data_IF_817012814172
#
_entry.id   IF_817012814172
#
_cell.length_a   1.000
_cell.length_b   1.000
_cell.length_c   1.000
_cell.angle_alpha   90.00
_cell.angle_beta   90.00
_cell.angle_gamma   90.00
#
_symmetry.space_group_name_H-M   'P 1'
#
loop_
_entity.id
_entity.type
_entity.pdbx_description
1 polymer ?
#
# COMPACT_ATOMS: atom_id res chain seq x y z
N UNK A 1 -52.36 -77.76 35.48
CA UNK A 1 -50.93 -78.69 36.15
C UNK A 1 -49.84 -77.09 36.12
N UNK A 2 -49.33 -77.21 37.16
CA UNK A 2 -48.77 -75.42 36.96
C UNK A 2 -47.29 -75.28 36.32
N UNK A 3 -46.95 -74.32 35.68
CA UNK A 3 -45.87 -74.35 34.74
C UNK A 3 -45.24 -73.42 35.38
N UNK A 4 -43.94 -73.19 35.61
CA UNK A 4 -42.92 -72.31 36.49
C UNK A 4 -43.17 -70.73 35.80
N UNK A 5 -43.51 -69.52 36.56
CA UNK A 5 -42.86 -68.29 36.00
C UNK A 5 -41.39 -67.80 36.40
N UNK A 6 -40.97 -68.61 35.88
CA UNK A 6 -38.75 -69.11 36.49
C UNK A 6 -38.35 -68.72 35.16
N UNK A 7 -39.09 -69.11 33.24
CA UNK A 7 -37.93 -69.12 32.73
C UNK A 7 -38.06 -67.42 31.79
N UNK A 8 -38.48 -66.36 32.26
CA UNK A 8 -38.61 -65.51 31.20
C UNK A 8 -38.48 -64.25 31.66
N UNK A 9 -37.19 -64.36 32.65
CA UNK A 9 -36.29 -62.93 33.51
C UNK A 9 -35.15 -63.14 32.90
N UNK A 10 -34.57 -64.09 31.93
CA UNK A 10 -33.33 -64.48 31.74
C UNK A 10 -32.55 -64.14 30.38
N UNK A 11 -33.56 -63.26 29.41
CA UNK A 11 -33.22 -62.82 28.16
C UNK A 11 -33.39 -61.46 28.08
N UNK A 12 -33.81 -60.61 29.21
CA UNK A 12 -33.93 -59.24 28.88
C UNK A 12 -32.44 -58.50 29.45
N UNK A 13 -31.72 -58.89 29.30
CA UNK A 13 -30.29 -57.93 29.51
C UNK A 13 -29.35 -58.36 29.10
N UNK A 14 -29.58 -58.10 27.64
CA UNK A 14 -28.64 -58.02 26.40
C UNK A 14 -28.35 -57.09 25.10
N UNK A 15 -29.40 -55.85 25.74
CA UNK A 15 -29.93 -55.40 24.18
C UNK A 15 -29.98 -53.93 25.02
N UNK A 16 -29.16 -53.29 26.11
CA UNK A 16 -29.23 -51.60 26.47
C UNK A 16 -27.59 -51.61 26.69
N UNK A 17 -26.87 -51.73 25.73
CA UNK A 17 -25.49 -51.21 25.88
C UNK A 17 -24.85 -50.56 24.58
N UNK A 18 -25.73 -50.68 23.34
CA UNK A 18 -24.98 -49.95 22.28
C UNK A 18 -25.82 -48.77 21.74
N UNK A 19 -26.44 -48.66 22.75
CA UNK A 19 -27.20 -46.84 22.03
C UNK A 19 -26.55 -45.62 22.78
N UNK A 20 -25.27 -45.40 23.63
CA UNK A 20 -24.55 -44.01 24.02
C UNK A 20 -23.35 -43.57 23.20
N UNK A 21 -22.75 -44.64 21.79
CA UNK A 21 -22.17 -43.62 21.17
C UNK A 21 -22.48 -43.54 19.71
N UNK A 22 -23.53 -42.31 19.96
CA UNK A 22 -23.93 -41.46 18.53
C UNK A 22 -22.73 -40.84 18.38
N UNK A 23 -22.13 -40.52 16.97
CA UNK A 23 -21.26 -39.51 16.58
C UNK A 23 -21.44 -38.35 17.46
N UNK A 24 -20.94 -38.37 17.82
CA UNK A 24 -20.85 -36.46 18.55
C UNK A 24 -20.23 -35.68 17.33
N UNK A 25 -20.92 -35.29 16.56
CA UNK A 25 -20.72 -34.11 15.35
C UNK A 25 -20.26 -33.34 16.16
N UNK A 26 -19.40 -33.00 16.88
CA UNK A 26 -18.44 -31.82 16.94
C UNK A 26 -19.15 -30.62 15.91
N UNK A 27 -20.09 -30.18 15.80
CA UNK A 27 -20.53 -29.08 15.19
C UNK A 27 -18.94 -27.64 15.97
N UNK A 28 -18.43 -27.98 14.80
CA UNK A 28 -17.14 -26.79 14.81
C UNK A 28 -18.10 -25.80 14.73
N UNK A 29 -18.26 -24.78 15.86
CA UNK A 29 -18.22 -23.59 15.99
C UNK A 29 -17.08 -22.58 14.75
N UNK A 30 -17.74 -22.42 13.77
CA UNK A 30 -17.07 -21.54 13.14
C UNK A 30 -16.52 -20.09 14.01
N UNK A 31 -15.23 -20.04 14.01
CA UNK A 31 -14.21 -19.49 14.59
C UNK A 31 -14.69 -18.14 14.26
N UNK A 32 -14.85 -17.05 15.13
CA UNK A 32 -15.42 -15.80 15.16
C UNK A 32 -14.19 -15.09 14.43
N UNK A 33 -15.01 -14.21 13.19
CA UNK A 33 -14.58 -13.61 12.21
C UNK A 33 -13.35 -12.55 12.69
N UNK A 34 -12.18 -11.87 12.47
CA UNK A 34 -11.28 -11.21 12.58
C UNK A 34 -11.59 -10.18 12.21
N UNK A 35 -12.43 -8.88 12.62
CA UNK A 35 -12.22 -7.44 11.81
C UNK A 35 -11.01 -6.91 11.73
N UNK A 36 -10.71 -6.16 10.96
CA UNK A 36 -9.75 -5.24 9.75
C UNK A 36 -10.73 -3.99 9.54
N UNK A 37 -9.57 -2.75 9.97
CA UNK A 37 -10.58 -1.78 8.96
C UNK A 37 -9.59 -1.52 8.05
N UNK A 38 -10.15 -0.92 7.13
CA UNK A 38 -10.21 -0.41 5.82
C UNK A 38 -10.22 1.03 5.59
N UNK A 39 -9.32 1.96 5.37
CA UNK A 39 -9.95 3.73 5.47
C UNK A 39 -9.19 3.95 3.77
N UNK A 40 -10.19 4.46 2.95
CA UNK A 40 -10.02 4.95 1.66
C UNK A 40 -10.50 5.87 1.12
N UNK A 41 -9.97 6.76 0.34
CA UNK A 41 -10.78 8.07 -0.61
C UNK A 41 -11.15 7.66 -1.70
N UNK A 42 -12.10 6.59 -0.88
CA UNK A 42 -13.45 6.03 -2.54
C UNK A 42 -14.52 7.00 -3.23
N UNK A 43 -14.38 8.43 -2.31
CA UNK A 43 -15.21 9.69 -3.07
C UNK A 43 -14.19 11.16 -2.79
N UNK A 44 -14.36 11.73 -3.02
CA UNK A 44 -13.92 13.25 -3.59
C UNK A 44 -12.96 13.28 -4.39
N UNK A 45 -11.60 13.70 -4.66
CA UNK A 45 -10.47 14.01 -5.46
C UNK A 45 -9.84 12.94 -5.31
N UNK A 46 -9.85 11.67 -4.85
CA UNK A 46 -8.77 10.86 -5.41
C UNK A 46 -10.07 9.46 -4.97
N UNK A 47 -10.89 9.71 -5.87
CA UNK A 47 -12.37 8.50 -5.99
C UNK A 47 -11.65 7.54 -6.34
N UNK A 48 -10.99 7.39 -7.88
CA UNK A 48 -10.46 6.45 -8.24
C UNK A 48 -9.39 5.63 -8.08
N UNK A 49 -8.86 6.29 -7.13
CA UNK A 49 -7.46 5.52 -6.59
C UNK A 49 -8.06 5.25 -5.32
N UNK A 50 -8.54 5.63 -4.67
CA UNK A 50 -9.65 4.98 -3.09
C UNK A 50 -10.43 3.58 -4.06
N UNK A 51 -11.02 3.36 -4.85
CA UNK A 51 -12.04 2.52 -5.35
C UNK A 51 -10.92 1.30 -5.82
N UNK A 52 -9.80 1.83 -6.37
CA UNK A 52 -8.86 0.87 -6.69
C UNK A 52 -8.11 0.11 -5.73
N UNK A 53 -8.13 1.20 -4.34
CA UNK A 53 -7.58 0.46 -3.34
C UNK A 53 -8.52 -0.48 -2.59
N UNK A 54 -9.48 0.22 -2.16
CA UNK A 54 -10.48 -1.16 -2.46
C UNK A 54 -10.63 -2.71 -3.34
N UNK A 55 -10.97 -2.00 -4.42
CA UNK A 55 -10.77 -3.85 -5.14
C UNK A 55 -9.50 -4.46 -4.74
N UNK A 56 -8.16 -3.86 -4.66
CA UNK A 56 -7.21 -4.53 -4.00
C UNK A 56 -6.69 -5.20 -2.56
N UNK A 57 -7.79 -4.45 -1.66
CA UNK A 57 -7.81 -4.84 -0.12
C UNK A 57 -9.18 -6.30 -0.35
N UNK A 58 -10.28 -6.16 -0.92
CA UNK A 58 -11.22 -7.80 -0.95
C UNK A 58 -10.48 -8.46 -1.22
N UNK A 59 -9.47 -8.33 -2.78
CA UNK A 59 -8.95 -9.15 -3.43
C UNK A 59 -8.07 -9.89 -2.23
N UNK A 60 -7.16 -9.03 -1.40
CA UNK A 60 -6.17 -9.50 -0.37
C UNK A 60 -6.88 -10.25 0.71
N UNK A 61 -8.01 -9.92 1.07
CA UNK A 61 -8.87 -10.47 2.38
C UNK A 61 -9.73 -12.05 1.94
N UNK A 62 -10.08 -11.88 0.52
CA UNK A 62 -10.35 -13.23 -0.22
C UNK A 62 -9.50 -14.40 -0.55
N UNK A 63 -7.99 -13.97 -0.93
CA UNK A 63 -6.71 -14.61 -0.65
C UNK A 63 -6.38 -15.22 0.64
N UNK A 64 -6.32 -14.66 2.08
CA UNK A 64 -6.04 -14.90 2.73
C UNK A 64 -7.17 -15.60 3.33
N UNK A 65 -8.39 -15.48 3.11
CA UNK A 65 -9.65 -16.02 3.66
C UNK A 65 -9.82 -17.54 2.69
N UNK A 66 -9.28 -17.91 1.53
CA UNK A 66 -9.28 -18.94 0.60
C UNK A 66 -8.30 -19.87 0.97
N UNK A 67 -6.82 -19.06 1.68
CA UNK A 67 -5.71 -19.90 2.23
C UNK A 67 -5.95 -20.14 3.65
N UNK A 68 -7.54 -20.30 4.08
CA UNK A 68 -7.75 -21.33 5.43
C UNK A 68 -7.73 -20.50 6.47
N UNK A 69 -7.73 -18.78 6.24
CA UNK A 69 -7.97 -18.02 7.41
C UNK A 69 -6.68 -18.09 7.94
N UNK A 70 -6.89 -17.77 9.82
CA UNK A 70 -6.10 -17.19 10.59
C UNK A 70 -6.68 -18.85 11.37
N UNK A 71 -5.33 -19.81 11.35
CA UNK A 71 -5.10 -20.67 11.48
C UNK A 71 -5.15 -20.94 13.25
N UNK A 72 -4.16 -19.92 13.64
CA UNK A 72 -3.56 -19.75 15.46
C UNK A 72 -5.52 -19.58 15.79
N UNK A 73 -6.00 -18.87 15.34
CA UNK A 73 -7.71 -18.42 15.17
C UNK A 73 -8.60 -19.66 15.02
N UNK A 74 -8.47 -20.75 15.31
CA UNK A 74 -9.07 -21.97 14.60
C UNK A 74 -10.01 -21.82 12.99
N UNK A 75 -9.17 -21.16 12.13
CA UNK A 75 -9.20 -20.62 10.40
C UNK A 75 -10.12 -19.43 10.52
N UNK A 76 -10.31 -18.94 11.73
CA UNK A 76 -10.91 -17.49 11.31
C UNK A 76 -10.65 -16.76 10.53
N UNK A 77 -11.82 -16.32 9.88
CA UNK A 77 -12.11 -15.65 8.30
C UNK A 77 -11.81 -13.98 8.83
N UNK A 78 -10.92 -13.06 7.70
CA UNK A 78 -10.70 -11.11 8.12
C UNK A 78 -12.13 -11.26 7.27
N UNK A 79 -12.72 -10.20 8.18
CA UNK A 79 -13.59 -10.01 8.16
C UNK A 79 -12.97 -7.85 7.77
N UNK A 80 -13.36 -7.61 6.25
CA UNK A 80 -12.69 -6.25 6.17
C UNK A 80 -13.68 -4.94 6.09
N UNK A 81 -13.81 -4.24 7.29
CA UNK A 81 -14.46 -3.37 7.44
C UNK A 81 -14.25 -2.35 6.78
N UNK A 82 -14.57 -1.42 5.92
CA UNK A 82 -14.40 -0.34 4.77
C UNK A 82 -15.09 0.99 5.44
N UNK A 83 -14.17 2.13 5.48
CA UNK A 83 -14.53 3.33 5.94
C UNK A 83 -14.39 4.77 4.69
N UNK A 84 -15.36 5.42 4.26
CA UNK A 84 -14.65 6.20 2.87
C UNK A 84 -14.02 7.43 4.06
N UNK A 85 -13.01 7.82 3.38
CA UNK A 85 -12.68 8.84 4.08
C UNK A 85 -12.79 10.57 3.28
N UNK A 86 -13.40 9.92 2.07
CA UNK A 86 -13.83 11.38 1.03
C UNK A 86 -12.85 12.05 0.49
N UNK A 87 -11.46 11.66 0.35
CA UNK A 87 -10.04 12.64 0.39
C UNK A 87 -9.95 13.91 1.06
N UNK A 88 -10.52 13.64 2.63
CA UNK A 88 -10.67 14.74 3.32
C UNK A 88 -10.11 14.87 4.95
N UNK A 89 -9.55 15.53 5.39
CA UNK A 89 -8.58 15.34 6.05
C UNK A 89 -9.59 15.51 7.91
N UNK A 90 -10.71 16.40 7.82
CA UNK A 90 -11.30 16.29 8.76
C UNK A 90 -12.47 14.47 8.71
N UNK A 91 -12.88 14.88 7.57
CA UNK A 91 -13.61 13.27 7.76
C UNK A 91 -12.92 12.44 8.11
N UNK A 92 -11.48 12.37 7.61
CA UNK A 92 -10.37 10.81 8.37
C UNK A 92 -10.72 10.85 9.57
N UNK A 93 -10.81 11.85 9.86
CA UNK A 93 -10.69 12.24 11.32
C UNK A 93 -11.80 11.15 12.21
N UNK A 94 -12.75 11.92 11.85
CA UNK A 94 -14.44 11.16 12.22
C UNK A 94 -14.46 9.83 12.13
N UNK A 95 -14.14 9.59 10.64
CA UNK A 95 -14.40 8.11 10.42
C UNK A 95 -13.36 7.10 10.69
N UNK A 96 -12.70 7.06 10.91
CA UNK A 96 -11.21 6.69 11.63
C UNK A 96 -12.03 6.70 13.47
N UNK A 97 -11.95 7.50 14.34
CA UNK A 97 -12.59 7.05 15.45
C UNK A 97 -13.96 6.50 15.23
N UNK A 98 -14.85 6.83 14.31
CA UNK A 98 -16.43 6.14 13.83
C UNK A 98 -15.77 4.74 13.88
N UNK A 99 -15.01 4.28 13.23
CA UNK A 99 -14.44 2.73 12.76
C UNK A 99 -13.92 2.05 13.67
N UNK A 100 -12.88 2.88 14.51
CA UNK A 100 -12.75 2.03 15.75
C UNK A 100 -13.38 1.67 17.05
N UNK A 101 -14.23 2.86 17.34
CA UNK A 101 -15.24 3.14 18.49
C UNK A 101 -16.88 2.09 17.98
N UNK A 102 -17.23 1.85 16.76
CA UNK A 102 -17.66 1.27 16.39
C UNK A 102 -17.51 -0.29 16.12
N UNK A 103 -16.40 -0.97 16.45
CA UNK A 103 -16.17 -2.24 15.73
C UNK A 103 -15.02 -2.78 16.64
N UNK A 104 -14.79 -3.79 16.91
CA UNK A 104 -13.88 -4.67 17.78
C UNK A 104 -12.21 -4.75 16.67
N UNK A 105 -11.79 -3.86 16.01
CA UNK A 105 -10.78 -4.44 16.00
C UNK A 105 -9.33 -5.11 15.57
N UNK A 106 -8.80 -5.61 15.01
CA UNK A 106 -7.47 -6.03 15.28
C UNK A 106 -6.03 -5.08 14.86
N UNK A 107 -6.80 -4.46 13.82
CA UNK A 107 -5.35 -3.41 12.99
C UNK A 107 -6.70 -2.57 11.89
N UNK A 108 -5.76 -1.60 11.71
CA UNK A 108 -6.48 -0.82 10.19
C UNK A 108 -5.58 -0.52 9.06
N UNK A 109 -5.79 -0.55 7.44
CA UNK A 109 -5.40 -0.07 7.11
C UNK A 109 -5.45 0.77 5.87
N UNK A 110 -4.44 1.78 5.16
CA UNK A 110 -4.53 2.56 4.64
C UNK A 110 -3.82 4.14 4.81
N UNK A 111 -4.11 5.46 4.58
CA UNK A 111 -5.17 5.76 3.77
C UNK A 111 -5.39 6.49 2.28
N UNK A 112 -3.93 5.80 1.65
CA UNK A 112 -3.30 6.14 0.38
C UNK A 112 -2.37 7.55 0.64
N UNK A 113 -3.31 8.63 1.07
CA UNK A 113 -2.14 9.89 0.97
C UNK A 113 -2.09 9.96 2.12
N UNK A 114 -0.61 10.74 2.40
CA UNK A 114 0.22 10.83 3.49
C UNK A 114 -0.38 12.15 4.58
N UNK A 115 -1.24 13.12 4.17
CA UNK A 115 -1.85 14.09 5.01
C UNK A 115 -3.17 13.34 5.32
N UNK A 116 -3.91 12.31 5.26
CA UNK A 116 -5.05 11.52 5.32
C UNK A 116 -4.43 10.41 6.32
N UNK A 117 -3.46 9.80 6.06
CA UNK A 117 -2.86 8.57 7.02
C UNK A 117 -2.16 9.33 7.94
N UNK A 118 -1.35 10.54 8.11
CA UNK A 118 -0.78 11.04 9.22
C UNK A 118 -2.78 11.42 10.06
N UNK A 119 -3.14 12.01 9.74
CA UNK A 119 -4.82 11.90 10.64
C UNK A 119 -5.00 10.47 11.15
N UNK A 120 -4.96 9.78 10.17
CA UNK A 120 -5.57 8.35 10.91
C UNK A 120 -4.99 7.53 11.66
N UNK A 121 -3.21 8.13 11.39
CA UNK A 121 -2.18 7.17 12.47
C UNK A 121 -2.35 7.98 14.40
N UNK A 122 -2.94 9.46 14.18
CA UNK A 122 -3.44 10.16 15.55
C UNK A 122 -4.26 9.40 16.01
N UNK A 123 -5.23 9.21 15.58
CA UNK A 123 -6.40 8.45 15.66
C UNK A 123 -6.37 7.40 16.42
N UNK A 124 -5.37 6.33 15.88
CA UNK A 124 -5.05 4.59 15.67
C UNK A 124 -4.01 4.52 17.10
N UNK A 125 -3.12 5.79 17.01
CA UNK A 125 -2.01 5.68 18.37
C UNK A 125 -2.79 5.99 19.83
N UNK A 126 -3.62 7.05 19.63
CA UNK A 126 -4.71 7.11 21.25
C UNK A 126 -5.61 5.80 21.39
N UNK A 127 -5.90 5.29 20.24
CA UNK A 127 -6.78 4.26 20.59
C UNK A 127 -6.55 2.78 20.81
N UNK A 128 -4.93 3.11 20.54
CA UNK A 128 -3.77 1.79 20.57
C UNK A 128 -4.34 0.34 19.56
N UNK A 129 -4.36 0.32 18.17
CA UNK A 129 -4.61 0.09 17.31
C UNK A 129 -3.99 0.32 16.07
N UNK A 130 -3.52 -0.77 15.82
CA UNK A 130 -1.93 -0.71 14.78
C UNK A 130 -2.48 -0.54 13.58
N UNK A 131 -2.18 0.68 12.97
CA UNK A 131 -1.91 1.06 11.42
C UNK A 131 -0.88 0.26 10.85
N UNK A 132 -1.31 -0.06 9.95
CA UNK A 132 -0.15 -0.72 8.53
C UNK A 132 -0.59 0.46 7.50
N UNK A 133 1.04 1.02 6.75
CA UNK A 133 0.11 1.80 5.14
C UNK A 133 1.76 2.00 4.83
N UNK A 134 0.83 2.27 3.19
CA UNK A 134 2.11 2.45 2.38
C UNK A 134 2.49 3.84 1.65
N UNK A 135 1.79 4.56 2.66
CA UNK A 135 1.72 6.25 2.39
C UNK A 135 3.26 6.31 2.95
N UNK A 136 3.96 7.30 2.37
CA UNK A 136 5.44 7.51 2.14
C UNK A 136 6.13 8.94 3.25
N UNK A 137 5.40 9.70 3.52
CA UNK A 137 5.66 10.50 4.49
C UNK A 137 6.62 10.28 5.63
N UNK A 138 7.77 11.28 5.87
CA UNK A 138 8.64 10.86 6.91
C UNK A 138 8.48 11.05 8.30
N UNK A 139 7.05 11.93 8.13
CA UNK A 139 6.97 12.00 9.74
C UNK A 139 5.39 10.69 10.32
N UNK A 140 5.13 9.67 9.31
CA UNK A 140 4.04 9.28 9.62
C UNK A 140 4.53 8.10 11.29
N UNK A 141 5.81 7.97 11.11
CA UNK A 141 6.01 6.96 12.51
C UNK A 141 6.65 7.72 13.74
N UNK A 142 6.85 9.49 13.49
CA UNK A 142 7.39 10.00 14.68
C UNK A 142 6.70 10.23 15.54
N UNK A 143 7.60 9.40 16.53
CA UNK A 143 6.80 9.40 18.09
C UNK A 143 5.11 8.74 17.77
N UNK A 144 5.00 7.51 16.94
CA UNK A 144 4.08 6.52 16.67
C UNK A 144 4.61 5.25 17.10
N UNK A 145 3.60 4.03 17.97
CA UNK A 145 4.14 3.16 18.53
C UNK A 145 3.23 2.12 17.85
N UNK A 146 1.86 2.53 16.75
CA UNK A 146 1.22 1.99 16.48
C UNK A 146 0.59 2.14 14.88
N UNK A 147 2.42 2.76 14.55
CA UNK A 147 2.30 3.05 12.94
C UNK A 147 3.06 2.21 12.40
N UNK A 148 2.76 1.25 11.48
CA UNK A 148 3.78 0.51 10.77
C UNK A 148 4.24 1.05 9.22
N UNK A 149 5.21 0.98 8.24
CA UNK A 149 5.73 1.17 7.09
C UNK A 149 5.98 0.50 6.62
N UNK A 150 5.94 -0.24 5.52
CA UNK A 150 6.53 -1.43 5.58
C UNK A 150 7.37 -1.19 4.18
N UNK A 151 6.88 -0.40 3.19
CA UNK A 151 8.10 0.76 2.30
C UNK A 151 8.31 1.52 2.10
N UNK A 152 9.26 1.74 1.25
CA UNK A 152 9.81 3.12 0.99
C UNK A 152 9.44 4.21 1.59
N UNK A 153 10.13 5.72 2.00
CA UNK A 153 9.66 6.85 1.87
C UNK A 153 10.41 7.80 1.38
N UNK A 154 10.01 8.82 1.74
CA UNK A 154 9.48 10.24 1.02
C UNK A 154 11.20 10.38 0.77
N UNK A 155 11.85 10.43 1.58
CA UNK A 155 13.45 10.52 1.53
C UNK A 155 14.00 9.73 0.74
N UNK A 156 13.38 8.07 0.56
CA UNK A 156 14.22 7.42 0.01
C UNK A 156 13.97 7.21 -1.69
N UNK A 157 12.38 8.10 -2.23
CA UNK A 157 12.20 8.29 -3.30
C UNK A 157 13.23 9.47 -3.73
N UNK A 158 13.59 10.62 -3.12
CA UNK A 158 14.32 11.86 -3.29
C UNK A 158 15.67 11.44 -3.66
N UNK A 159 16.17 10.31 -3.03
CA UNK A 159 17.82 10.12 -3.50
C UNK A 159 17.71 8.65 -4.81
N UNK A 160 16.40 7.94 -4.76
CA UNK A 160 16.95 7.69 -5.83
C UNK A 160 16.03 8.62 -7.35
N UNK A 161 15.35 9.38 -7.22
CA UNK A 161 14.91 10.61 -8.33
C UNK A 161 15.95 10.65 -8.80
N UNK A 162 16.82 11.70 -7.60
CA UNK A 162 18.39 12.19 -7.83
C UNK A 162 19.21 11.42 -8.62
N UNK A 163 19.20 10.31 -8.50
CA UNK A 163 19.85 9.02 -8.59
C UNK A 163 19.68 8.55 -10.16
N UNK A 164 18.31 8.41 -10.60
CA UNK A 164 17.91 8.58 -11.49
C UNK A 164 17.72 9.40 -12.81
N UNK A 165 18.26 10.60 -12.41
CA UNK A 165 18.61 11.85 -13.21
C UNK A 165 19.71 11.66 -14.14
N UNK A 166 21.03 11.24 -13.21
CA UNK A 166 22.23 10.75 -13.58
C UNK A 166 21.77 10.17 -14.64
N UNK A 167 21.32 9.39 -14.63
CA UNK A 167 21.15 7.96 -15.98
C UNK A 167 20.66 8.80 -17.24
N UNK A 168 20.11 9.80 -17.24
CA UNK A 168 19.37 10.46 -18.34
C UNK A 168 20.46 11.88 -18.99
N UNK A 169 21.32 12.66 -18.28
CA UNK A 169 21.81 13.10 -18.41
C UNK A 169 23.25 13.46 -17.42
N UNK A 170 24.27 14.56 -17.91
CA UNK A 170 25.41 14.75 -17.42
C UNK A 170 24.95 16.21 -16.50
N UNK A 171 25.45 16.06 -14.80
CA UNK A 171 24.76 17.58 -14.45
C UNK A 171 23.60 17.87 -14.70
N UNK A 172 22.68 17.39 -13.71
CA UNK A 172 21.46 17.57 -14.04
C UNK A 172 21.17 18.73 -13.52
N UNK A 173 20.41 19.70 -13.97
CA UNK A 173 20.35 21.26 -13.92
C UNK A 173 18.46 20.97 -13.31
N UNK A 174 18.02 20.85 -12.28
CA UNK A 174 16.45 20.52 -11.79
C UNK A 174 15.75 21.79 -11.49
N UNK A 175 14.34 21.09 -12.01
CA UNK A 175 13.29 21.95 -11.33
C UNK A 175 12.56 21.12 -10.81
N UNK A 176 12.22 21.62 -9.10
CA UNK A 176 11.34 20.73 -8.61
C UNK A 176 9.69 21.54 -8.18
N UNK A 177 9.09 20.48 -8.71
CA UNK A 177 7.56 21.12 -8.23
C UNK A 177 7.02 19.85 -7.54
N UNK A 178 5.84 20.92 -6.82
CA UNK A 178 5.60 19.48 -5.85
C UNK A 178 4.51 20.18 -5.40
N UNK A 179 2.74 19.64 -5.01
CA UNK A 179 2.43 19.66 -4.51
C UNK A 179 2.57 20.18 -2.71
N UNK A 180 1.41 20.91 -2.42
CA UNK A 180 1.87 21.90 -0.86
C UNK A 180 1.59 20.81 0.28
N UNK A 181 1.62 19.52 0.50
CA UNK A 181 0.82 18.43 0.92
C UNK A 181 1.76 17.45 1.75
N UNK A 182 1.20 17.01 2.41
CA UNK A 182 2.61 15.81 3.38
C UNK A 182 3.73 15.03 2.44
N UNK A 183 2.68 14.78 1.57
CA UNK A 183 3.49 14.08 0.27
C UNK A 183 4.64 14.56 -0.18
N UNK A 184 3.88 15.85 -1.42
CA UNK A 184 4.48 16.79 -1.60
C UNK A 184 6.05 17.37 -1.06
N UNK A 185 5.54 18.08 -0.13
CA UNK A 185 6.58 18.28 0.99
C UNK A 185 7.67 17.59 1.15
N UNK A 186 7.39 16.48 1.76
CA UNK A 186 8.09 15.70 2.30
C UNK A 186 8.95 15.23 1.32
N UNK A 187 8.62 14.79 0.11
CA UNK A 187 9.84 14.22 -0.99
C UNK A 187 10.27 15.50 -1.42
N UNK A 188 10.01 16.60 -1.83
CA UNK A 188 10.65 17.65 -1.95
C UNK A 188 11.94 18.20 -1.34
N UNK A 189 11.46 18.25 -0.04
CA UNK A 189 12.77 18.52 1.22
C UNK A 189 13.62 17.67 1.39
N UNK A 190 13.15 16.29 0.71
CA UNK A 190 14.55 15.40 0.29
C UNK A 190 14.88 15.32 -0.49
N UNK A 191 14.38 16.09 -1.79
CA UNK A 191 15.47 15.86 -2.92
C UNK A 191 16.21 17.31 -2.72
N UNK A 192 15.65 18.66 -1.73
CA UNK A 192 16.48 19.72 -1.91
C UNK A 192 17.62 19.34 -1.12
N UNK A 193 17.86 18.90 -0.08
CA UNK A 193 18.65 17.78 1.16
C UNK A 193 19.59 17.72 0.23
N UNK A 194 19.21 16.37 -0.15
CA UNK A 194 20.04 15.09 -0.89
C UNK A 194 21.33 15.23 -2.30
N UNK A 195 20.12 16.38 -2.56
CA UNK A 195 20.53 17.19 -4.51
C UNK A 195 21.97 16.99 -4.31
N UNK A 196 22.78 18.26 -3.63
CA UNK A 196 24.35 18.78 -3.45
C UNK A 196 25.34 17.53 -3.53
N UNK A 197 24.56 16.03 -2.56
CA UNK A 197 25.13 14.66 -2.24
C UNK A 197 25.65 14.17 -3.70
N UNK A 198 24.29 14.45 -4.30
CA UNK A 198 24.02 13.12 -5.35
C UNK A 198 24.52 14.15 -6.76
N UNK A 199 25.18 15.37 -7.14
CA UNK A 199 25.44 16.36 -7.85
C UNK A 199 24.16 16.67 -8.42
N UNK A 200 23.42 17.38 -8.42
CA UNK A 200 22.28 17.62 -8.79
C UNK A 200 22.10 19.09 -8.58
N UNK A 201 21.85 19.89 -9.08
CA UNK A 201 21.64 21.69 -9.04
C UNK A 201 20.01 21.60 -9.04
N UNK A 202 19.95 21.99 -8.25
CA UNK A 202 18.06 22.40 -7.79
C UNK A 202 18.65 24.05 -7.99
N UNK A 203 17.89 24.08 -9.63
CA UNK A 203 17.71 25.72 -9.98
C UNK A 203 16.44 26.37 -9.80
N UNK A 204 15.37 25.12 -9.87
CA UNK A 204 13.99 25.98 -8.68
C UNK A 204 13.23 25.12 -8.11
N UNK A 205 12.49 25.47 -7.14
CA UNK A 205 11.97 24.58 -6.01
C UNK A 205 10.48 25.58 -5.64
N UNK A 206 9.75 24.98 -6.43
CA UNK A 206 8.25 26.01 -6.37
C UNK A 206 7.32 24.68 -5.56
N UNK A 207 6.49 24.84 -3.97
CA UNK A 207 5.54 24.45 -4.52
C UNK A 207 3.67 24.91 -4.95
N UNK A 208 2.98 24.28 -5.25
CA UNK A 208 1.53 24.68 -5.55
C UNK A 208 0.63 23.99 -4.89
N UNK A 209 -0.79 24.86 -5.43
CA UNK A 209 -2.03 24.21 -4.19
C UNK A 209 -2.65 23.19 -5.35
N UNK A 210 -2.58 22.20 -4.88
CA UNK A 210 -3.17 21.12 -5.56
C UNK A 210 -4.60 21.29 -6.09
N UNK A 211 -4.98 20.85 -7.05
CA UNK A 211 -6.38 21.21 -7.91
C UNK A 211 -6.36 22.16 -9.01
N UNK A 212 -5.49 22.57 -9.39
CA UNK A 212 -5.07 23.73 -10.62
C UNK A 212 -5.52 23.55 -11.59
N UNK A 213 -6.14 24.14 -12.00
CA UNK A 213 -6.42 24.33 -13.62
C UNK A 213 -6.34 24.83 -14.58
N UNK A 214 -5.03 25.07 -14.60
CA UNK A 214 -3.69 25.73 -15.34
C UNK A 214 -2.38 26.10 -14.83
N UNK A 215 -1.70 24.61 -15.48
CA UNK A 215 -0.17 24.43 -15.36
C UNK A 215 0.72 25.70 -15.97
N UNK A 216 0.18 26.25 -16.92
CA UNK A 216 1.00 27.66 -17.57
C UNK A 216 1.45 28.08 -17.09
N UNK A 217 1.40 28.78 -16.54
CA UNK A 217 2.74 29.68 -14.99
C UNK A 217 3.27 29.30 -14.71
N UNK A 218 3.26 27.68 -14.19
CA UNK A 218 4.42 26.93 -13.68
C UNK A 218 5.11 26.85 -13.97
N UNK A 219 4.44 25.69 -15.66
CA UNK A 219 5.82 25.75 -16.29
C UNK A 219 6.17 26.33 -16.99
N UNK A 220 6.14 27.92 -17.36
CA UNK A 220 6.84 29.11 -17.73
C UNK A 220 7.87 29.55 -16.70
N UNK A 221 7.61 29.03 -15.40
CA UNK A 221 8.47 29.46 -14.33
C UNK A 221 9.71 27.84 -14.75
N UNK A 222 9.38 26.91 -15.01
CA UNK A 222 10.38 25.77 -15.11
C UNK A 222 11.60 26.09 -16.46
N UNK A 223 10.50 26.44 -17.41
CA UNK A 223 11.21 26.81 -18.58
C UNK A 223 12.06 27.96 -18.82
N UNK A 224 11.51 29.51 -17.86
CA UNK A 224 12.55 30.37 -17.67
C UNK A 224 14.00 29.79 -16.72
N UNK A 225 13.73 29.03 -15.57
CA UNK A 225 14.70 28.36 -14.86
C UNK A 225 16.09 27.78 -15.37
N UNK A 226 16.27 27.71 -17.12
CA UNK A 226 17.01 26.57 -17.26
C UNK A 226 17.22 25.19 -16.87
N UNK A 227 16.72 25.13 -16.75
CA UNK A 227 16.12 23.41 -15.70
C UNK A 227 16.40 22.35 -16.87
N UNK A 228 16.59 21.35 -17.43
CA UNK A 228 17.14 20.00 -18.12
C UNK A 228 16.38 18.53 -17.05
N UNK A 229 15.92 18.80 -16.48
CA UNK A 229 15.07 17.92 -15.58
C UNK A 229 14.32 18.43 -14.61
N UNK A 230 13.36 17.85 -14.57
CA UNK A 230 12.10 17.98 -13.62
C UNK A 230 11.15 17.07 -13.06
N UNK A 231 11.27 17.13 -11.91
CA UNK A 231 11.10 16.48 -10.92
C UNK A 231 9.74 17.29 -10.41
N UNK A 232 8.34 16.14 -10.64
CA UNK A 232 6.95 16.51 -10.42
C UNK A 232 6.34 15.38 -9.28
N UNK A 233 6.43 16.37 -8.05
CA UNK A 233 5.73 15.20 -7.04
C UNK A 233 4.34 15.53 -7.03
N UNK A 234 3.67 15.23 -7.93
CA UNK A 234 2.30 15.16 -8.02
C UNK A 234 1.33 14.11 -7.69
N UNK A 235 0.13 14.18 -7.27
CA UNK A 235 -1.30 13.23 -7.60
C UNK A 235 -1.71 13.09 -9.11
N UNK A 236 -2.56 12.13 -9.11
CA UNK A 236 -2.69 12.11 -10.73
C UNK A 236 -3.33 13.04 -11.63
N UNK A 237 -4.36 13.87 -11.12
CA UNK A 237 -4.90 15.22 -12.16
C UNK A 237 -4.03 16.41 -12.55
N UNK A 238 -3.04 16.64 -11.10
CA UNK A 238 -2.19 17.46 -11.32
C UNK A 238 -1.14 17.26 -12.52
N UNK A 239 -0.42 15.70 -11.64
CA UNK A 239 0.64 15.62 -12.71
C UNK A 239 0.39 15.01 -14.67
N UNK A 240 -1.01 14.89 -14.75
CA UNK A 240 -1.41 14.66 -16.33
C UNK A 240 -1.24 16.14 -17.00
N UNK A 241 -1.84 17.08 -15.62
CA UNK A 241 -2.10 18.37 -16.42
C UNK A 241 -0.61 19.03 -17.11
N UNK A 242 0.45 18.56 -15.80
CA UNK A 242 1.80 19.50 -16.23
C UNK A 242 2.38 18.68 -16.82
N UNK A 243 2.53 17.28 -17.17
CA UNK A 243 2.75 16.61 -18.33
C UNK A 243 2.28 16.79 -19.65
N UNK A 244 0.86 17.14 -19.73
CA UNK A 244 0.39 17.74 -21.04
C UNK A 244 0.90 19.65 -21.11
N UNK A 245 0.51 20.19 -20.48
CA UNK A 245 1.41 21.84 -20.61
C UNK A 245 2.60 21.51 -20.53
N UNK A 246 3.60 21.04 -20.11
CA UNK A 246 5.14 21.12 -20.97
C UNK A 246 5.26 20.08 -21.79
N UNK A 247 4.48 19.69 -22.94
CA UNK A 247 4.22 18.85 -23.73
C UNK A 247 4.03 20.01 -24.71
N UNK A 248 2.86 20.91 -24.68
CA UNK A 248 2.50 21.79 -25.05
C UNK A 248 3.33 23.04 -25.65
N UNK A 249 3.88 23.44 -24.63
CA UNK A 249 4.82 24.75 -24.87
C UNK A 249 6.12 23.90 -25.34
N UNK A 250 6.28 23.01 -25.85
CA UNK A 250 7.34 22.53 -26.30
C UNK A 250 9.09 22.45 -25.12
N UNK A 251 8.55 22.51 -24.22
CA UNK A 251 9.27 22.27 -23.05
C UNK A 251 10.57 20.78 -23.34
N UNK A 252 11.78 20.83 -23.52
CA UNK A 252 12.59 19.28 -23.72
C UNK A 252 13.11 19.94 -22.19
N UNK A 253 12.64 18.66 -21.31
CA UNK A 253 12.64 18.76 -19.75
C UNK A 253 12.91 17.05 -19.87
N UNK A 254 14.07 16.56 -19.15
CA UNK A 254 13.93 15.16 -18.68
C UNK A 254 12.95 14.80 -17.11
N UNK A 255 11.39 14.25 -17.39
CA UNK A 255 10.52 14.42 -16.24
C UNK A 255 11.00 13.34 -16.04
N UNK A 256 10.91 13.79 -14.24
CA UNK A 256 10.67 12.38 -13.87
C UNK A 256 9.91 12.64 -12.47
N UNK A 257 8.50 11.73 -12.61
CA UNK A 257 7.21 11.72 -11.84
C UNK A 257 7.47 11.56 -10.11
N UNK A 258 7.15 11.55 -9.26
CA UNK A 258 7.65 11.02 -7.80
C UNK A 258 6.54 9.34 -7.84
N UNK A 259 6.12 8.69 -6.90
CA UNK A 259 5.54 8.08 -6.78
C UNK A 259 3.79 8.71 -7.24
N UNK A 260 2.99 8.03 -6.53
CA UNK A 260 1.40 9.07 -6.13
C UNK A 260 0.91 8.93 -7.79
N UNK A 261 0.58 9.97 -8.02
CA UNK A 261 0.12 10.05 -9.30
C UNK A 261 0.53 9.15 -10.91
N UNK A 262 2.07 9.58 -10.66
CA UNK A 262 2.89 8.69 -11.77
C UNK A 262 2.66 7.30 -12.00
N UNK A 263 2.54 6.43 -11.09
CA UNK A 263 2.36 5.12 -11.27
C UNK A 263 1.07 4.19 -11.48
N UNK A 264 0.27 4.80 -12.00
CA UNK A 264 -1.33 4.17 -11.71
C UNK A 264 -1.52 4.54 -13.64
N UNK A 265 -2.19 3.10 -13.62
CA UNK A 265 -2.75 2.84 -15.13
C UNK A 265 -3.43 4.22 -15.54
N UNK A 266 -4.33 4.78 -14.98
CA UNK A 266 -4.82 5.74 -15.39
C UNK A 266 -4.02 7.08 -15.44
N UNK A 267 -2.62 7.08 -14.87
CA UNK A 267 -1.68 8.24 -15.58
C UNK A 267 -1.76 8.11 -17.01
N UNK A 268 -1.45 6.73 -17.58
CA UNK A 268 -1.18 6.28 -19.04
C UNK A 268 -1.81 6.52 -20.04
N UNK A 269 -3.42 5.91 -19.45
CA UNK A 269 -4.63 6.01 -20.69
C UNK A 269 -5.29 7.55 -20.85
N UNK A 270 -4.73 8.51 -19.76
CA UNK A 270 -4.79 9.91 -20.19
C UNK A 270 -3.87 10.83 -20.71
N UNK A 271 -2.09 10.10 -21.06
CA UNK A 271 -1.38 11.38 -21.40
C UNK A 271 -0.93 10.27 -22.09
N UNK A 272 -1.42 9.03 -22.77
CA UNK A 272 -1.25 8.08 -23.89
C UNK A 272 0.46 7.97 -23.95
N UNK A 273 1.44 7.88 -25.21
CA UNK A 273 2.60 8.19 -25.93
C UNK A 273 3.38 9.11 -25.08
N UNK A 274 2.50 10.37 -24.77
CA UNK A 274 3.67 10.93 -23.68
C UNK A 274 4.41 10.52 -22.69
N UNK A 275 3.88 9.71 -21.67
CA UNK A 275 4.59 8.74 -21.12
C UNK A 275 5.57 8.08 -21.52
N UNK A 276 5.59 7.49 -22.10
CA UNK A 276 6.99 6.58 -22.51
C UNK A 276 7.85 7.37 -22.51
N UNK A 277 8.89 6.73 -21.89
CA UNK A 277 10.60 7.01 -21.49
C UNK A 277 10.43 8.17 -20.02
N UNK A 278 9.22 8.64 -20.02
CA UNK A 278 8.95 9.45 -18.38
C UNK A 278 9.79 8.12 -17.04
N UNK A 279 10.61 9.25 -16.59
CA UNK A 279 10.93 8.31 -15.25
C UNK A 279 9.90 8.63 -14.11
N UNK A 280 10.46 8.10 -13.19
CA UNK A 280 9.90 7.83 -11.48
C UNK A 280 10.20 6.86 -11.05
N UNK A 281 9.19 7.14 -9.39
CA UNK A 281 9.73 6.03 -8.67
C UNK A 281 8.50 5.71 -8.04
N UNK A 282 8.69 4.46 -7.68
CA UNK A 282 7.29 3.67 -6.78
C UNK A 282 8.38 2.73 -5.32
N UNK A 283 7.27 2.99 -4.28
CA UNK A 283 7.38 1.96 -3.49
C UNK A 283 7.32 0.35 -3.37
N UNK A 284 6.91 -0.12 -4.49
CA UNK A 284 6.65 -1.01 -4.86
C UNK A 284 6.30 -1.13 -6.37
N UNK A 285 6.20 -2.12 -7.64
CA UNK A 285 5.70 -2.58 -8.62
C UNK A 285 5.46 -3.80 -9.08
N UNK A 286 4.62 -4.04 -10.01
CA UNK A 286 4.14 -5.15 -10.15
C UNK A 286 4.50 -6.26 -10.85
N UNK A 287 5.71 -5.60 -10.98
CA UNK A 287 6.60 -6.57 -11.79
C UNK A 287 8.19 -6.67 -10.89
N UNK A 288 8.28 -7.08 -9.40
CA UNK A 288 9.28 -6.29 -8.47
C UNK A 288 9.84 -7.98 -8.13
N UNK A 289 8.27 -9.19 -8.16
CA UNK A 289 8.43 -10.75 -8.06
C UNK A 289 7.51 -11.21 -8.29
N UNK A 290 7.92 -12.70 -8.60
CA UNK A 290 6.88 -13.21 -9.02
C UNK A 290 5.38 -13.57 -8.49
N UNK A 291 5.63 -13.33 -7.11
CA UNK A 291 4.20 -13.05 -6.21
C UNK A 291 3.74 -11.81 -6.36
N UNK A 292 4.39 -10.76 -6.79
CA UNK A 292 3.84 -9.71 -7.23
C UNK A 292 3.09 -9.69 -9.01
N UNK A 293 3.53 -9.94 -9.37
CA UNK A 293 3.16 -10.18 -10.55
C UNK A 293 2.05 -11.44 -11.10
N UNK A 294 1.74 -12.35 -9.76
CA UNK A 294 0.66 -13.36 -9.86
C UNK A 294 -0.39 -12.51 -9.16
N UNK A 295 -0.27 -11.33 -8.63
CA UNK A 295 -1.21 -10.79 -7.80
C UNK A 295 -1.72 -10.12 -9.18
N UNK A 296 -0.85 -9.31 -9.25
CA UNK A 296 -0.89 -8.45 -10.52
C UNK A 296 -1.78 -9.13 -11.66
N UNK A 297 -1.84 -10.59 -11.99
CA UNK A 297 -2.54 -11.08 -13.17
C UNK A 297 -3.88 -11.19 -12.57
N UNK A 298 -4.19 -11.49 -10.88
CA UNK A 298 -5.10 -11.46 -10.42
C UNK A 298 -6.49 -10.27 -10.32
N UNK A 299 -5.25 -9.15 -10.16
CA UNK A 299 -6.17 -8.24 -10.12
C UNK A 299 -6.19 -7.60 -11.58
N UNK A 300 -6.04 -7.88 -12.94
CA UNK A 300 -6.66 -7.39 -13.65
C UNK A 300 -7.35 -8.22 -14.49
N UNK A 301 -7.41 -9.66 -13.66
CA UNK A 301 -9.02 -10.05 -14.05
C UNK A 301 -10.01 -9.46 -13.81
N UNK A 302 -10.40 -8.43 -12.50
CA UNK A 302 -11.05 -8.12 -11.71
C UNK A 302 -11.14 -6.80 -12.83
N UNK A 303 -10.69 -6.04 -13.30
CA UNK A 303 -10.08 -4.70 -13.33
C UNK A 303 -9.51 -4.54 -14.84
N UNK A 304 -9.29 -5.09 -15.31
CA UNK A 304 -8.64 -5.01 -16.49
C UNK A 304 -7.29 -4.34 -16.59
N UNK A 305 -6.80 -3.70 -15.68
CA UNK A 305 -5.81 -2.67 -15.70
C UNK A 305 -4.28 -3.83 -14.44
N UNK A 306 -3.22 -3.58 -15.11
CA UNK A 306 -2.05 -3.34 -13.84
C UNK A 306 -2.50 -3.12 -12.24
N UNK A 307 -2.09 -4.00 -11.39
CA UNK A 307 -2.30 -3.70 -9.47
C UNK A 307 -1.23 -2.37 -10.11
N UNK A 308 -1.59 -1.01 -9.15
CA UNK A 308 -0.50 -0.02 -9.38
C UNK A 308 0.30 -0.25 -7.85
N UNK A 309 0.77 0.41 -7.19
CA UNK A 309 1.87 0.47 -6.22
C UNK A 309 0.99 0.08 -4.85
N UNK A 310 0.27 0.88 -4.60
CA UNK A 310 -0.58 1.27 -3.28
C UNK A 310 -1.54 0.51 -3.02
N UNK A 311 -2.12 -0.01 -4.50
CA UNK A 311 -3.08 -1.29 -4.61
C UNK A 311 -2.26 -2.79 -4.32
N UNK A 312 -1.04 -2.89 -4.97
CA UNK A 312 -0.63 -4.03 -4.87
C UNK A 312 0.41 -3.91 -3.08
N UNK A 313 0.69 -3.04 -2.76
CA UNK A 313 1.13 -2.62 -1.25
C UNK A 313 0.21 -3.12 -0.14
N UNK A 314 -1.23 -2.69 -0.16
CA UNK A 314 -2.31 -3.19 0.68
C UNK A 314 -2.43 -4.75 0.43
N UNK A 315 -1.99 -5.15 -0.81
CA UNK A 315 -1.95 -7.17 -0.69
C UNK A 315 -1.31 -7.64 0.27
N UNK A 316 0.14 -6.95 -0.10
CA UNK A 316 1.47 -7.04 1.24
C UNK A 316 0.67 -7.09 2.49
N UNK A 317 0.47 -5.50 2.69
CA UNK A 317 -0.02 -5.30 3.78
C UNK A 317 -1.19 -6.54 4.73
N UNK A 318 -1.86 -6.70 4.10
CA UNK A 318 -2.79 -7.92 4.42
C UNK A 318 -2.19 -9.13 5.10
N UNK A 319 -1.31 -9.45 3.90
CA UNK A 319 -0.72 -10.55 4.38
C UNK A 319 0.53 -11.04 5.51
N UNK A 320 0.93 -9.39 5.91
CA UNK A 320 1.35 -9.11 7.01
C UNK A 320 0.57 -8.80 8.22
N UNK A 321 -0.73 -8.20 8.02
CA UNK A 321 -1.26 -8.67 9.13
C UNK A 321 -1.91 -10.04 9.56
N UNK A 322 -2.04 -10.93 8.68
CA UNK A 322 -2.19 -11.85 8.78
C UNK A 322 -1.64 -12.98 9.62
N UNK A 323 0.05 -12.98 8.98
CA UNK A 323 1.15 -12.93 9.68
C UNK A 323 1.21 -12.91 11.50
N UNK A 324 1.10 -11.55 12.01
CA UNK A 324 0.72 -10.97 12.80
C UNK A 324 -0.01 -11.63 13.81
N UNK A 325 -1.66 -11.90 13.04
CA UNK A 325 -2.48 -12.86 13.88
C UNK A 325 -2.39 -14.00 14.17
N UNK A 326 -1.82 -14.66 13.37
CA UNK A 326 -1.17 -16.00 13.36
C UNK A 326 0.00 -15.61 14.64
N UNK A 327 1.01 -15.32 14.60
CA UNK A 327 2.05 -14.85 15.43
C UNK A 327 1.32 -14.91 17.03
N UNK A 328 0.25 -13.46 16.86
CA UNK A 328 -0.33 -13.24 18.33
C UNK A 328 -1.07 -14.47 18.85
N UNK A 329 -1.47 -15.13 18.02
CA UNK A 329 -2.98 -16.25 18.34
C UNK A 329 -3.90 -15.50 19.12
N UNK A 330 -4.38 -14.14 18.75
CA UNK A 330 -5.24 -13.05 19.72
C UNK A 330 -6.08 -11.74 18.27
N UNK A 331 -7.04 -11.67 19.09
CA UNK A 331 -7.42 -10.59 18.14
C UNK A 331 -7.31 -9.11 18.52
N UNK A 332 -6.43 -9.04 20.01
CA UNK A 332 -6.22 -7.84 20.83
C UNK A 332 -5.38 -7.16 19.85
N UNK A 333 -5.99 -5.91 19.84
CA UNK A 333 -5.63 -5.01 18.94
C UNK A 333 -3.28 -4.97 19.70
N UNK A 334 -3.39 -4.78 20.86
CA UNK A 334 -2.01 -4.35 21.45
C UNK A 334 -0.69 -5.88 21.02
N UNK A 335 -1.97 -6.88 21.12
CA UNK A 335 -0.83 -7.64 20.65
C UNK A 335 -1.04 -7.95 19.42
N UNK A 336 -1.95 -7.74 18.61
CA UNK A 336 -1.91 -7.86 17.29
C UNK A 336 0.15 -6.60 16.92
N UNK A 337 -0.24 -5.26 17.64
CA UNK A 337 0.78 -4.99 17.24
C UNK A 337 2.24 -4.75 18.21
N UNK A 338 2.67 -5.87 18.86
CA UNK A 338 3.72 -6.57 19.29
C UNK A 338 3.87 -7.56 18.07
N UNK A 339 3.25 -8.21 17.70
CA UNK A 339 3.59 -9.31 17.05
C UNK A 339 3.96 -8.31 15.43
N UNK A 340 3.11 -7.35 15.18
CA UNK A 340 3.95 -6.32 13.96
C UNK A 340 5.57 -5.71 14.32
N UNK A 341 5.48 -5.48 15.60
CA UNK A 341 6.86 -4.94 15.73
C UNK A 341 7.69 -5.78 15.72
N UNK A 342 7.67 -7.24 15.80
CA UNK A 342 8.56 -8.28 15.59
C UNK A 342 8.61 -9.09 14.00
N UNK A 343 8.11 -8.61 13.25
CA UNK A 343 7.65 -9.18 12.18
C UNK A 343 8.92 -9.25 11.68
N UNK A 344 9.54 -10.15 11.17
CA UNK A 344 10.33 -10.25 9.86
C UNK A 344 10.10 -11.68 8.97
N UNK A 345 9.91 -11.30 7.95
CA UNK A 345 9.13 -12.47 6.96
C UNK A 345 9.96 -11.79 5.60
N UNK A 346 10.46 -13.09 4.83
CA UNK A 346 11.43 -12.72 3.85
C UNK A 346 10.61 -13.86 2.18
N UNK A 347 9.76 -14.61 2.49
CA UNK A 347 8.83 -15.08 1.35
C UNK A 347 7.77 -14.96 1.47
N UNK A 348 6.61 -15.04 0.62
CA UNK A 348 5.55 -15.22 0.16
C UNK A 348 4.48 -13.94 -0.11
N UNK A 349 3.36 -13.34 0.39
CA UNK A 349 2.86 -12.05 -0.61
C UNK A 349 3.42 -11.08 0.86
N UNK A 350 3.36 -11.31 2.28
CA UNK A 350 3.99 -10.46 3.02
C UNK A 350 5.24 -10.02 2.68
N UNK A 351 6.57 -10.85 2.33
CA UNK A 351 7.38 -10.50 1.91
C UNK A 351 7.74 -9.69 0.71
N UNK A 352 6.32 -9.52 -0.58
CA UNK A 352 6.24 -8.73 -1.58
C UNK A 352 6.79 -7.23 -1.87
N UNK A 353 7.98 -7.18 -1.04
CA UNK A 353 8.38 -5.76 -1.15
C UNK A 353 9.69 -5.88 -1.99
N UNK A 354 10.28 -4.42 -2.64
CA UNK A 354 11.75 -4.32 -3.07
C UNK A 354 12.85 -5.24 -1.81
N UNK A 355 13.59 -5.61 -2.70
CA UNK A 355 14.28 -6.62 -1.81
C UNK A 355 13.81 -7.98 -0.87
N UNK A 356 12.81 -8.01 -1.32
CA UNK A 356 12.09 -9.57 -0.80
C UNK A 356 12.15 -9.42 0.50
N UNK A 357 12.29 -8.83 1.44
CA UNK A 357 12.28 -8.61 3.13
C UNK A 357 11.29 -7.63 3.56
N UNK A 358 10.67 -8.01 4.44
CA UNK A 358 10.06 -6.87 5.48
C UNK A 358 10.28 -6.93 7.18
N UNK A 359 10.98 -6.47 7.86
CA UNK A 359 11.27 -6.43 9.13
C UNK A 359 11.12 -4.94 9.61
N UNK A 360 10.69 -4.78 10.94
CA UNK A 360 10.05 -3.71 11.06
C UNK A 360 11.12 -3.35 12.58
N UNK A 361 11.88 -1.69 12.44
CA UNK A 361 12.57 -1.50 13.33
C UNK A 361 12.13 -0.72 14.56
N UNK A 362 12.55 -0.17 15.39
CA UNK A 362 12.02 0.10 16.96
C UNK A 362 10.91 0.81 16.47
N UNK A 363 11.15 1.98 15.27
CA UNK A 363 10.35 2.82 15.03
C UNK A 363 9.17 2.34 13.79
N UNK A 364 8.75 1.41 13.38
CA UNK A 364 7.98 0.99 12.90
C UNK A 364 7.73 0.78 11.45
N UNK A 365 9.27 1.06 11.02
CA UNK A 365 9.33 1.56 9.70
C UNK A 365 10.73 -0.09 9.18
N UNK A 366 10.18 -0.34 7.94
CA UNK A 366 10.73 -1.10 7.17
C UNK A 366 12.20 -1.16 7.16
N UNK A 367 13.32 -1.66 7.75
CA UNK A 367 14.71 -1.44 7.62
C UNK A 367 15.28 -1.79 6.66
N UNK A 368 14.31 -2.38 5.65
CA UNK A 368 14.45 -2.87 4.67
C UNK A 368 14.54 -2.33 2.97
N UNK A 369 13.65 -1.43 3.05
CA UNK A 369 12.18 -0.96 2.65
C UNK A 369 12.91 0.07 1.45
N UNK A 370 13.25 -0.14 0.37
CA UNK A 370 13.82 0.88 -0.35
C UNK A 370 12.66 1.48 -1.69
N UNK A 371 12.83 2.27 -2.81
CA UNK A 371 11.95 2.16 -3.82
C UNK A 371 12.80 1.34 -4.76
N UNK A 372 11.90 1.40 -5.92
CA UNK A 372 12.16 1.00 -7.62
C UNK A 372 12.55 2.28 -8.12
N UNK A 373 13.00 2.50 -9.03
CA UNK A 373 12.87 3.47 -10.02
C UNK A 373 11.82 2.42 -11.40
N UNK A 374 11.02 3.71 -11.53
CA UNK A 374 10.06 2.74 -13.18
C UNK A 374 10.30 3.99 -14.12
N UNK A 375 9.77 3.28 -15.07
CA UNK A 375 10.05 3.83 -16.81
C UNK A 375 8.67 3.17 -17.17
N UNK A 376 7.75 4.45 -17.96
CA UNK A 376 6.70 3.79 -18.81
C UNK A 376 7.09 3.25 -20.05
N UNK A 377 6.81 2.12 -20.83
CA UNK A 377 7.22 1.78 -21.91
C UNK A 377 6.20 1.05 -22.40
N UNK A 378 5.62 1.74 -23.05
CA UNK A 378 4.62 0.99 -24.26
C UNK A 378 3.29 0.51 -23.23
N UNK A 379 2.79 1.42 -22.20
CA UNK A 379 1.50 1.20 -21.82
C UNK A 379 1.74 0.59 -20.42
N UNK A 380 3.17 -0.12 -19.98
CA UNK A 380 3.56 -0.74 -19.19
C UNK A 380 4.36 -0.11 -18.51
N UNK A 381 4.18 -0.31 -17.05
CA UNK A 381 5.03 0.59 -15.79
C UNK A 381 6.29 -0.52 -15.45
N UNK A 382 7.63 -0.44 -15.98
CA UNK A 382 9.02 -1.31 -15.87
C UNK A 382 9.41 -1.43 -15.02
N UNK A 383 9.94 -1.89 -13.85
CA UNK A 383 10.98 -1.49 -13.55
C UNK A 383 12.69 -1.75 -13.47
N UNK A 384 13.06 -0.40 -13.45
CA UNK A 384 14.46 -0.20 -14.25
C UNK A 384 15.74 0.19 -13.76
N UNK A 385 15.38 0.46 -12.49
CA UNK A 385 16.36 0.59 -11.41
C UNK A 385 16.17 0.43 -9.49
N UNK A 386 16.67 0.55 -8.96
CA UNK A 386 18.39 -0.05 -9.28
C UNK A 386 18.43 -1.50 -9.87
N UNK A 387 19.76 -1.58 -10.46
CA UNK A 387 20.25 -2.49 -11.21
C UNK A 387 19.51 -4.48 -10.32
N UNK A 388 19.45 -4.70 -9.43
CA UNK A 388 19.10 -5.51 -8.79
C UNK A 388 17.69 -5.48 -9.09
N UNK A 389 16.94 -4.80 -8.93
CA UNK A 389 15.48 -4.71 -8.98
C UNK A 389 14.74 -4.38 -10.34
N UNK A 390 15.97 -4.43 -11.63
CA UNK A 390 15.44 -3.57 -12.67
C UNK A 390 15.35 -5.12 -13.52
N UNK A 391 13.86 -4.93 -13.90
CA UNK A 391 12.73 -6.09 -15.00
C UNK A 391 12.98 -6.21 -16.67
N UNK A 392 13.28 -4.79 -16.77
CA UNK A 392 13.44 -4.39 -18.12
C UNK A 392 14.78 -3.14 -18.14
N UNK A 393 15.07 -2.86 -19.19
CA UNK A 393 16.48 -2.26 -19.26
C UNK A 393 15.61 -0.33 -19.41
N UNK A 394 16.56 0.46 -19.27
CA UNK A 394 16.25 1.29 -19.27
C UNK A 394 16.19 1.87 -20.87
N UNK A 395 15.05 2.51 -21.38
CA UNK A 395 14.84 3.07 -22.67
C UNK A 395 15.51 4.21 -22.92
N UNK A 396 16.62 4.57 -23.62
CA UNK A 396 16.62 6.04 -24.01
C UNK A 396 15.85 7.25 -24.89
N UNK A 397 15.45 8.46 -24.02
CA UNK A 397 14.76 8.65 -25.15
C UNK A 397 15.57 9.95 -25.50
#
# INVERSE_FOLDING_TARGET
MKSSRRSFLAKASTGAAAAAFGPWVLRGYAAEPVNIGGLYPSTGSMAQIGQACVTAAKLAVDMVNAAGGIKSLGGAKLNLIISDVQSDTTVTRTETERLISGNKLSAVHGCYASALTLIASEVCERAKVPIITGSSSDQLNKGRRFTFTPFARASQFAKAQLQMAKLVGDKPKAAVIFENTAFGTSTSNGLKELAPGEGVEIVMFEPYSAGFTDAGPLINKVKASGANALFSVSYLNDLILIVRTVKQVGLNVAINGGSGGFVVPDFYKNVGKLADGLLGVAHWNHDVSPDAQRVSAEYKKLTGDFIFEYAGGLVAQTFMLADALERAASTDSEKVRDALATLDVSTGYAAMAPGGRVKFGPDGKNIYGHPVGVQWQGGDLASVFPKEDARKPLLKT
#
